data_IF_089180323411
#
_entry.id   IF_089180323411
#
_cell.length_a   1.000
_cell.length_b   1.000
_cell.length_c   1.000
_cell.angle_alpha   90.00
_cell.angle_beta   90.00
_cell.angle_gamma   90.00
#
_symmetry.space_group_name_H-M   'P 1'
#
loop_
_entity.id
_entity.type
_entity.pdbx_description
1 polymer ?
#
# COMPACT_ATOMS: atom_id res chain seq x y z
N UNK A 1 29.15 32.73 -6.97
CA UNK A 1 28.55 31.60 -6.26
C UNK A 1 27.02 31.25 -7.69
N UNK A 2 27.13 29.79 -7.31
CA UNK A 2 26.28 29.19 -8.47
C UNK A 2 25.36 28.14 -7.62
N UNK A 3 24.13 28.38 -7.69
CA UNK A 3 23.16 27.61 -6.96
C UNK A 3 22.21 26.88 -7.66
N UNK A 4 22.23 25.38 -7.68
CA UNK A 4 21.60 24.67 -8.28
C UNK A 4 20.55 24.74 -7.43
N UNK A 5 18.84 24.00 -7.93
CA UNK A 5 17.84 23.93 -7.10
C UNK A 5 17.34 23.10 -8.05
N UNK A 6 16.72 21.80 -7.06
CA UNK A 6 16.39 20.80 -8.06
C UNK A 6 14.89 20.35 -7.34
N UNK A 7 13.68 20.64 -7.69
CA UNK A 7 12.43 20.68 -7.33
C UNK A 7 11.41 19.64 -7.65
N UNK A 8 10.52 18.72 -6.70
CA UNK A 8 9.63 17.77 -6.84
C UNK A 8 8.13 18.59 -7.00
N UNK A 9 7.47 19.07 -8.49
CA UNK A 9 6.12 20.04 -8.20
C UNK A 9 5.10 18.92 -8.39
N UNK A 10 4.55 18.59 -7.53
CA UNK A 10 2.97 17.67 -7.16
C UNK A 10 1.96 18.50 -7.35
N UNK A 11 1.02 17.99 -8.47
CA UNK A 11 -0.43 19.16 -8.50
C UNK A 11 -1.37 17.93 -8.13
N UNK A 12 -2.84 18.59 -8.15
CA UNK A 12 -3.63 17.53 -7.45
C UNK A 12 -5.27 18.42 -8.11
N UNK A 13 -6.60 17.85 -8.41
CA UNK A 13 -7.51 18.39 -9.07
C UNK A 13 -7.87 19.36 -7.67
N UNK A 14 -8.11 20.62 -7.83
CA UNK A 14 -8.64 21.80 -7.16
C UNK A 14 -10.01 21.35 -6.51
N UNK A 15 -10.77 20.63 -7.30
CA UNK A 15 -12.06 20.32 -7.20
C UNK A 15 -12.16 19.28 -5.75
N UNK A 16 -10.77 18.03 -6.33
CA UNK A 16 -10.87 17.24 -5.06
C UNK A 16 -10.50 17.49 -3.60
N UNK A 17 -9.56 18.66 -3.77
CA UNK A 17 -8.95 18.88 -2.65
C UNK A 17 -10.04 19.95 -1.76
N UNK A 18 -10.57 21.04 -2.27
CA UNK A 18 -11.87 21.65 -2.30
C UNK A 18 -12.76 21.06 -1.31
N UNK A 19 -13.27 20.02 -1.99
CA UNK A 19 -14.19 18.95 -1.48
C UNK A 19 -13.93 17.92 -0.09
N UNK A 20 -12.32 17.76 -0.08
CA UNK A 20 -11.64 17.46 1.60
C UNK A 20 -11.77 18.54 2.29
N UNK A 21 -11.43 19.56 2.31
CA UNK A 21 -11.70 20.67 2.88
C UNK A 21 -12.85 21.07 3.67
N UNK A 22 -13.88 20.75 2.35
CA UNK A 22 -15.26 21.26 3.15
C UNK A 22 -16.24 20.38 3.97
N UNK A 23 -15.16 18.90 3.99
CA UNK A 23 -15.70 17.25 4.37
C UNK A 23 -15.51 17.97 5.93
N UNK A 24 -13.76 18.24 6.20
CA UNK A 24 -13.38 18.71 7.39
C UNK A 24 -14.35 19.91 7.99
N UNK A 25 -14.09 20.90 7.21
CA UNK A 25 -14.81 21.80 7.83
C UNK A 25 -16.38 22.18 8.17
N UNK A 26 -16.93 20.91 7.27
CA UNK A 26 -18.51 20.68 8.05
C UNK A 26 -19.08 20.32 8.83
N UNK A 27 -17.79 19.81 9.72
CA UNK A 27 -17.44 19.27 11.84
C UNK A 27 -16.72 20.33 12.21
N UNK A 28 -17.26 21.65 11.84
CA UNK A 28 -16.93 22.76 13.01
C UNK A 28 -15.41 22.28 12.97
N UNK A 29 -14.24 21.75 12.27
CA UNK A 29 -12.91 21.85 12.45
C UNK A 29 -11.93 22.50 11.14
N UNK A 30 -11.44 23.07 11.60
CA UNK A 30 -10.35 24.19 10.36
C UNK A 30 -9.82 23.11 10.05
N UNK A 31 -8.55 23.27 8.64
CA UNK A 31 -7.71 23.23 8.09
C UNK A 31 -6.69 24.38 7.86
N UNK A 32 -5.31 23.49 8.96
CA UNK A 32 -4.36 24.45 8.89
C UNK A 32 -3.67 24.41 7.49
N UNK A 33 -3.27 23.08 7.26
CA UNK A 33 -2.50 22.83 6.50
C UNK A 33 -2.86 21.34 5.28
N UNK A 34 -2.92 21.44 3.95
CA UNK A 34 -2.51 19.98 3.48
C UNK A 34 -1.00 19.56 2.88
N UNK A 35 -1.23 17.95 3.84
CA UNK A 35 0.04 17.58 3.72
C UNK A 35 -0.51 15.76 2.68
N UNK A 36 0.85 15.31 1.74
CA UNK A 36 0.34 14.88 0.97
C UNK A 36 0.98 13.74 1.72
N UNK A 37 0.05 12.50 1.48
CA UNK A 37 -0.63 11.82 1.78
C UNK A 37 1.02 10.27 2.34
N UNK A 38 1.65 10.29 1.25
CA UNK A 38 2.86 10.09 1.48
C UNK A 38 4.12 10.63 2.29
N UNK A 39 3.96 11.57 2.52
CA UNK A 39 4.82 12.59 3.37
C UNK A 39 4.57 12.42 4.71
N UNK A 40 3.05 12.25 4.74
CA UNK A 40 2.71 11.92 6.62
C UNK A 40 3.02 10.43 6.42
N UNK A 41 3.04 9.44 6.24
CA UNK A 41 3.21 8.32 5.80
C UNK A 41 4.84 7.74 6.03
N UNK A 42 5.62 8.74 5.62
CA UNK A 42 7.06 8.62 5.70
C UNK A 42 7.65 9.00 7.04
N UNK A 43 6.81 10.12 7.80
CA UNK A 43 7.11 10.72 8.91
C UNK A 43 7.13 9.51 10.33
N UNK A 44 6.43 8.68 9.49
CA UNK A 44 5.52 7.70 11.22
C UNK A 44 6.48 6.17 10.84
N UNK A 45 6.86 6.13 9.53
CA UNK A 45 7.85 4.61 9.17
C UNK A 45 9.01 4.55 8.46
N UNK A 46 9.85 5.71 7.98
CA UNK A 46 10.77 6.06 7.95
C UNK A 46 11.41 6.50 9.04
N UNK A 47 13.03 5.99 8.77
CA UNK A 47 14.08 6.76 9.77
C UNK A 47 14.69 8.22 8.75
N UNK A 48 15.78 8.71 9.05
CA UNK A 48 16.27 10.17 8.54
C UNK A 48 17.39 9.29 7.48
N UNK A 49 17.94 8.25 8.30
CA UNK A 49 19.09 7.53 7.57
C UNK A 49 18.36 7.06 5.92
N UNK A 50 17.00 6.21 6.17
CA UNK A 50 16.93 5.50 5.02
C UNK A 50 16.31 6.56 3.84
N UNK A 51 15.87 7.48 4.63
CA UNK A 51 15.45 8.69 3.90
C UNK A 51 16.46 9.43 3.05
N UNK A 52 17.92 9.38 3.88
CA UNK A 52 19.00 10.19 3.33
C UNK A 52 19.57 8.98 2.43
N UNK A 53 19.89 7.93 2.29
CA UNK A 53 20.48 6.59 1.42
C UNK A 53 19.67 6.27 0.43
N UNK A 54 18.60 6.19 0.47
CA UNK A 54 17.24 6.19 -0.48
C UNK A 54 16.41 4.85 -0.29
N UNK A 55 15.35 5.30 -0.08
CA UNK A 55 14.28 4.20 0.33
C UNK A 55 13.17 4.12 -0.53
N UNK A 56 12.24 3.21 -1.45
CA UNK A 56 10.62 3.55 -2.07
C UNK A 56 9.94 3.04 -0.26
N UNK A 57 8.83 3.86 -0.47
CA UNK A 57 7.99 3.90 0.42
C UNK A 57 6.70 3.48 -0.46
N UNK A 58 5.77 2.87 -0.23
CA UNK A 58 4.38 2.43 -0.54
C UNK A 58 3.51 2.18 0.75
N UNK A 59 2.74 2.97 0.65
CA UNK A 59 1.27 2.87 1.33
C UNK A 59 -0.02 2.22 0.82
N UNK A 60 0.01 1.13 1.10
CA UNK A 60 -1.04 0.33 0.71
C UNK A 60 -2.37 0.58 1.09
N UNK A 61 -2.82 1.24 0.65
CA UNK A 61 -4.36 1.17 1.34
C UNK A 61 -5.52 0.96 1.08
N UNK A 62 -6.92 1.04 0.92
CA UNK A 62 -7.90 0.29 1.03
C UNK A 62 -8.19 0.43 -0.80
N UNK A 63 -7.85 1.59 -1.58
CA UNK A 63 -7.83 1.88 -3.00
C UNK A 63 -6.87 2.20 -3.38
N UNK A 64 -6.24 2.58 -2.78
CA UNK A 64 -4.56 3.26 -3.45
C UNK A 64 -3.84 2.59 -2.99
N UNK A 65 -2.49 2.61 -3.54
CA UNK A 65 -1.48 2.66 -3.50
C UNK A 65 -0.59 3.49 -3.62
N UNK A 66 -0.01 4.15 -2.62
CA UNK A 66 0.72 5.29 -3.11
C UNK A 66 2.23 5.18 -2.80
N UNK A 67 3.40 5.61 -3.72
CA UNK A 67 4.36 4.89 -4.00
C UNK A 67 5.38 6.74 -3.74
N UNK A 68 6.36 6.54 -2.94
CA UNK A 68 7.28 8.03 -2.64
C UNK A 68 8.67 7.01 -2.72
N UNK A 69 9.79 7.55 -3.66
CA UNK A 69 10.87 7.57 -3.45
C UNK A 69 11.79 8.75 -2.68
N UNK A 70 12.53 8.46 -1.59
CA UNK A 70 13.12 9.54 -0.85
C UNK A 70 14.56 8.95 -1.50
N UNK A 71 15.12 10.21 -1.24
CA UNK A 71 16.92 10.52 -1.82
C UNK A 71 17.60 11.39 -1.40
N UNK A 72 18.53 11.66 -0.50
CA UNK A 72 19.24 13.28 -0.12
C UNK A 72 18.34 13.68 0.85
N UNK A 73 17.31 12.58 1.43
CA UNK A 73 16.44 13.41 2.67
C UNK A 73 15.55 14.11 1.92
N UNK A 74 14.92 14.17 0.51
CA UNK A 74 14.32 14.60 -0.06
C UNK A 74 13.26 13.53 -1.04
N UNK A 75 12.38 14.17 -0.83
CA UNK A 75 11.33 13.16 -1.78
C UNK A 75 11.72 13.54 -3.31
N UNK A 76 12.16 12.36 -4.15
CA UNK A 76 12.69 12.32 -5.77
C UNK A 76 11.51 11.95 -6.50
N UNK A 77 10.70 11.10 -6.36
CA UNK A 77 9.37 10.77 -7.07
C UNK A 77 7.91 10.03 -6.75
N UNK A 78 7.13 10.15 -7.18
CA UNK A 78 5.59 9.89 -6.59
C UNK A 78 4.84 9.43 -7.50
N UNK A 79 3.78 8.62 -7.16
CA UNK A 79 3.29 7.42 -8.06
C UNK A 79 2.14 7.43 -7.11
N UNK A 80 0.66 6.90 -7.83
CA UNK A 80 -0.37 6.67 -7.22
C UNK A 80 -0.79 5.54 -8.09
N UNK A 81 -1.71 4.58 -7.93
CA UNK A 81 -2.08 2.97 -8.15
C UNK A 81 -3.24 3.17 -7.50
N UNK A 82 -4.32 3.02 -9.10
CA UNK A 82 -5.59 2.49 -8.11
C UNK A 82 -5.74 1.03 -8.03
N UNK A 83 -4.88 0.65 -7.41
CA UNK A 83 -4.83 -0.80 -6.67
C UNK A 83 -4.46 -1.12 -5.36
N UNK A 84 -5.41 -1.09 -4.37
CA UNK A 84 -4.89 -2.00 -3.21
C UNK A 84 -6.27 -3.24 -2.60
N UNK A 85 -5.79 -2.57 -1.26
CA UNK A 85 -6.75 -3.85 -0.62
C UNK A 85 -8.08 -4.00 -1.04
N UNK A 86 -9.06 -3.47 -1.72
CA UNK A 86 -10.72 -3.46 -2.12
C UNK A 86 -10.06 -4.32 -3.41
N UNK A 87 -9.31 -4.77 -4.03
CA UNK A 87 -9.03 -5.45 -5.12
C UNK A 87 -8.53 -6.82 -4.61
N UNK A 88 -7.86 -6.85 -3.62
CA UNK A 88 -7.68 -8.02 -2.77
C UNK A 88 -9.00 -9.10 -2.14
N UNK A 89 -9.62 -8.19 -1.52
CA UNK A 89 -11.13 -8.73 -1.38
C UNK A 89 -11.50 -8.88 -2.44
N UNK A 90 -12.12 -8.41 -3.56
CA UNK A 90 -12.53 -8.33 -4.61
C UNK A 90 -12.38 -10.01 -5.31
N UNK A 91 -10.87 -10.09 -5.17
CA UNK A 91 -10.79 -11.39 -6.31
C UNK A 91 -11.28 -12.40 -5.06
N UNK A 92 -11.00 -12.56 -3.79
CA UNK A 92 -11.25 -13.13 -2.66
C UNK A 92 -12.85 -13.97 -2.41
N UNK A 93 -13.49 -12.92 -2.81
CA UNK A 93 -15.12 -12.77 -3.27
C UNK A 93 -15.84 -13.34 -4.13
N UNK A 94 -14.73 -13.04 -5.77
CA UNK A 94 -15.04 -13.64 -7.02
C UNK A 94 -14.46 -15.45 -6.67
N UNK A 95 -12.95 -15.18 -6.65
CA UNK A 95 -12.42 -16.25 -6.69
C UNK A 95 -13.17 -18.02 -5.47
N UNK A 96 -13.44 -17.61 -4.40
CA UNK A 96 -14.17 -18.26 -3.64
C UNK A 96 -15.85 -17.98 -3.36
N UNK A 97 -16.23 -17.59 -4.53
CA UNK A 97 -17.88 -17.25 -4.62
C UNK A 97 -18.66 -16.55 -3.21
N UNK A 98 -18.08 -15.63 -2.26
CA UNK A 98 -17.98 -14.98 -0.66
C UNK A 98 -18.92 -13.76 -1.29
N UNK A 99 -19.64 -13.33 -0.60
CA UNK A 99 -20.09 -12.22 0.09
C UNK A 99 -18.76 -11.26 0.35
N UNK A 100 -18.64 -10.08 -0.23
CA UNK A 100 -17.33 -9.05 0.26
C UNK A 100 -17.33 -8.96 1.25
N UNK A 101 -18.23 -8.73 2.29
CA UNK A 101 -17.93 -8.28 3.41
C UNK A 101 -17.41 -9.72 4.54
N UNK A 102 -18.14 -10.71 3.66
CA UNK A 102 -17.38 -12.01 4.19
C UNK A 102 -15.63 -12.24 4.14
N UNK A 103 -15.72 -11.92 2.83
CA UNK A 103 -14.20 -12.18 2.07
C UNK A 103 -13.44 -10.97 2.92
N UNK A 104 -13.82 -9.70 3.28
CA UNK A 104 -12.90 -8.48 3.93
C UNK A 104 -12.59 -9.62 5.07
N UNK A 105 -13.16 -10.03 5.94
CA UNK A 105 -13.46 -10.94 7.50
C UNK A 105 -12.11 -11.77 6.96
N UNK A 106 -12.33 -12.24 6.23
CA UNK A 106 -11.78 -13.56 5.79
C UNK A 106 -10.28 -13.55 5.05
N UNK A 107 -10.37 -12.19 4.82
CA UNK A 107 -8.54 -11.47 4.13
C UNK A 107 -7.70 -10.88 5.02
N UNK A 108 -8.75 -10.26 6.06
CA UNK A 108 -8.46 -10.07 7.17
C UNK A 108 -7.80 -10.87 8.53
N UNK A 109 -8.62 -11.76 8.40
CA UNK A 109 -8.38 -12.40 9.74
C UNK A 109 -7.07 -13.91 9.63
N UNK A 110 -7.37 -14.31 8.01
CA UNK A 110 -6.89 -15.59 7.72
C UNK A 110 -5.62 -15.68 6.56
N UNK A 111 -5.85 -14.30 5.66
CA UNK A 111 -5.07 -13.99 4.78
C UNK A 111 -3.90 -14.36 5.24
N UNK A 112 -2.53 -14.65 4.23
CA UNK A 112 -1.47 -14.93 4.06
C UNK A 112 -0.87 -14.88 3.01
N UNK A 113 0.68 -14.30 2.56
CA UNK A 113 1.09 -14.40 1.53
C UNK A 113 2.16 -15.57 1.55
N UNK A 114 2.65 -16.34 2.87
CA UNK A 114 3.35 -17.01 2.33
C UNK A 114 3.08 -18.42 1.86
N UNK A 115 3.20 -19.27 1.24
CA UNK A 115 3.41 -20.65 0.52
C UNK A 115 2.88 -21.14 1.77
N UNK A 116 1.39 -21.91 1.93
CA UNK A 116 1.13 -23.13 2.92
C UNK A 116 2.14 -23.66 3.43
N UNK A 117 2.89 -24.24 2.51
CA UNK A 117 3.93 -25.40 2.73
C UNK A 117 5.12 -25.20 3.74
N UNK A 118 5.10 -23.61 4.06
CA UNK A 118 6.26 -22.90 4.61
C UNK A 118 6.16 -22.57 5.58
N UNK A 119 4.50 -22.54 5.79
CA UNK A 119 4.24 -22.19 7.32
C UNK A 119 4.08 -23.47 8.46
N UNK A 120 4.88 -22.84 9.24
CA UNK A 120 5.38 -23.87 10.50
C UNK A 120 4.09 -23.74 11.31
N UNK A 121 3.16 -23.32 11.06
CA UNK A 121 1.44 -23.54 11.79
C UNK A 121 1.05 -24.77 11.36
N UNK A 122 0.63 -25.55 12.51
CA UNK A 122 -0.80 -26.16 11.66
C UNK A 122 -1.56 -25.10 10.82
N UNK A 123 -2.28 -24.67 10.00
CA UNK A 123 -2.91 -24.56 9.06
C UNK A 123 -4.36 -25.26 9.27
N UNK A 124 -5.33 -24.76 9.22
CA UNK A 124 -6.83 -25.56 8.96
C UNK A 124 -6.62 -25.39 7.60
N UNK A 125 -7.04 -26.70 7.07
CA UNK A 125 -7.84 -27.29 5.63
C UNK A 125 -8.52 -26.40 5.12
N UNK A 126 -10.05 -26.46 6.44
CA UNK A 126 -10.84 -25.28 5.81
C UNK A 126 -10.71 -24.24 7.10
N UNK A 127 -11.52 -23.21 7.16
CA UNK A 127 -11.65 -22.04 7.68
C UNK A 127 -12.86 -21.62 7.09
N UNK A 128 -13.75 -21.01 8.42
CA UNK A 128 -14.83 -20.29 7.80
C UNK A 128 -14.85 -19.24 8.45
N UNK A 129 -16.18 -18.38 7.77
CA UNK A 129 -17.23 -17.33 8.79
C UNK A 129 -18.35 -17.16 7.93
N UNK A 130 -18.81 -16.80 9.24
CA UNK A 130 -20.36 -16.91 8.90
C UNK A 130 -20.99 -17.26 8.42
N UNK A 131 -20.74 -19.01 8.52
CA UNK A 131 -21.40 -20.13 7.59
C UNK A 131 -20.95 -20.44 6.21
N UNK A 132 -19.99 -19.55 5.93
CA UNK A 132 -19.55 -19.76 4.95
C UNK A 132 -17.89 -20.49 5.13
N UNK A 133 -18.10 -21.80 4.64
CA UNK A 133 -16.73 -22.38 4.57
C UNK A 133 -15.40 -22.76 3.06
N UNK A 134 -14.39 -22.59 3.60
CA UNK A 134 -13.62 -22.48 2.25
C UNK A 134 -12.33 -22.82 2.65
N UNK A 135 -11.12 -23.47 1.31
CA UNK A 135 -10.07 -23.70 1.52
C UNK A 135 -9.23 -22.72 2.02
N UNK A 136 -7.97 -22.81 3.42
CA UNK A 136 -7.38 -21.78 3.31
C UNK A 136 -6.22 -21.91 2.26
N UNK A 137 -6.10 -22.68 1.96
CA UNK A 137 -4.82 -22.54 0.69
C UNK A 137 -5.57 -21.69 -0.83
N UNK A 138 -6.64 -21.92 -0.63
CA UNK A 138 -7.42 -21.46 -2.10
C UNK A 138 -7.25 -19.90 -1.43
N UNK A 139 -8.09 -19.46 -0.25
CA UNK A 139 -7.87 -18.08 -0.36
C UNK A 139 -6.40 -17.34 -0.16
N UNK A 140 -5.07 -18.42 0.32
CA UNK A 140 -3.99 -17.73 0.29
C UNK A 140 -3.26 -17.71 -1.07
N UNK A 141 -3.59 -18.19 -1.72
CA UNK A 141 -2.81 -18.52 -3.44
C UNK A 141 -3.91 -17.14 -4.09
N UNK A 142 -5.03 -16.97 -4.27
CA UNK A 142 -5.29 -16.34 -4.92
C UNK A 142 -4.92 -14.34 -3.84
N UNK A 143 -4.86 -14.40 -2.81
CA UNK A 143 -4.12 -13.08 -1.87
C UNK A 143 -2.82 -12.90 -2.55
N UNK A 144 -1.88 -14.38 -2.59
CA UNK A 144 -0.29 -14.16 -2.97
C UNK A 144 -0.46 -13.32 -4.51
N UNK A 145 -1.54 -14.41 -5.38
CA UNK A 145 -1.24 -13.99 -6.92
C UNK A 145 -1.38 -12.42 -6.96
N UNK A 146 -2.57 -11.64 -6.35
CA UNK A 146 -2.68 -10.29 -5.85
C UNK A 146 -1.52 -9.57 -5.77
N UNK A 147 -0.94 -9.76 -4.63
CA UNK A 147 -0.06 -9.35 -3.53
C UNK A 147 1.54 -9.28 -5.28
N UNK A 148 1.52 -10.40 -5.17
CA UNK A 148 2.81 -10.46 -6.45
C UNK A 148 2.23 -9.25 -7.91
N UNK A 149 1.25 -9.02 -8.31
CA UNK A 149 0.67 -8.28 -9.02
C UNK A 149 0.84 -7.09 -8.83
N UNK A 150 0.47 -6.42 -7.37
CA UNK A 150 0.43 -5.03 -6.83
C UNK A 150 2.39 -4.99 -6.25
N UNK A 151 2.88 -5.89 -6.18
CA UNK A 151 4.53 -5.48 -6.39
C UNK A 151 5.03 -5.39 -7.66
N UNK A 152 4.78 -6.14 -8.79
CA UNK A 152 5.06 -5.83 -10.19
C UNK A 152 4.54 -4.51 -10.55
N UNK A 153 3.52 -4.03 -10.14
CA UNK A 153 3.05 -2.53 -10.19
C UNK A 153 3.99 -1.24 -9.78
N UNK A 154 4.06 -1.89 -8.60
CA UNK A 154 4.63 -0.75 -7.74
C UNK A 154 6.28 -0.44 -8.54
N UNK A 155 6.71 -1.74 -9.09
CA UNK A 155 8.48 -1.69 -10.13
C UNK A 155 7.98 -1.11 -11.06
N UNK A 156 7.40 -1.23 -11.61
CA UNK A 156 6.89 -0.56 -13.12
C UNK A 156 6.76 0.75 -12.94
N UNK A 157 5.95 1.63 -12.06
CA UNK A 157 5.76 3.12 -11.71
C UNK A 157 7.40 3.74 -10.99
N UNK A 158 8.05 2.84 -10.60
CA UNK A 158 9.63 3.54 -10.26
C UNK A 158 10.58 3.49 -11.70
N UNK A 159 10.99 5.14 -11.54
CA UNK A 159 11.63 5.60 -12.93
C UNK A 159 12.76 4.18 -13.67
N UNK A 160 12.96 4.05 -14.51
CA UNK A 160 13.44 2.81 -15.52
C UNK A 160 15.36 3.17 -15.42
N UNK A 161 16.12 3.88 -14.27
CA UNK A 161 17.33 4.33 -14.58
C UNK A 161 17.61 3.60 -13.13
N UNK A 162 18.73 2.72 -12.99
CA UNK A 162 19.72 2.16 -12.15
C UNK A 162 19.23 1.99 -10.55
N UNK A 163 17.51 1.21 -10.51
CA UNK A 163 17.26 1.24 -9.08
C UNK A 163 18.50 0.70 -7.60
N UNK A 164 18.57 -0.15 -8.39
CA UNK A 164 19.47 -0.67 -7.19
C UNK A 164 20.84 0.04 -6.27
N UNK A 165 21.13 1.15 -7.39
CA UNK A 165 21.72 2.10 -6.77
C UNK A 165 21.24 3.28 -6.23
N UNK A 166 19.82 3.94 -6.41
CA UNK A 166 19.08 4.72 -5.73
C UNK A 166 18.55 4.55 -4.81
N UNK A 167 18.05 3.25 -4.64
CA UNK A 167 17.44 2.64 -3.06
C UNK A 167 18.25 1.87 -2.47
N UNK A 168 19.27 1.93 -2.01
CA UNK A 168 19.88 1.17 -1.00
C UNK A 168 19.23 0.62 0.34
N UNK A 169 18.27 1.28 0.76
CA UNK A 169 17.34 1.11 2.15
C UNK A 169 16.92 0.12 1.62
N UNK A 170 16.08 -0.11 0.40
CA UNK A 170 14.81 -0.86 -0.38
C UNK A 170 14.01 -0.36 -0.35
N UNK A 171 12.78 -1.27 -0.60
CA UNK A 171 11.41 -0.80 -0.17
C UNK A 171 10.63 -0.96 1.17
N UNK A 172 10.00 -0.02 1.73
CA UNK A 172 8.68 -0.29 2.99
C UNK A 172 7.74 -0.35 2.56
N UNK A 173 6.86 -1.09 2.94
CA UNK A 173 5.46 -1.07 2.93
C UNK A 173 4.47 -0.85 4.28
N UNK A 174 3.80 0.05 3.94
CA UNK A 174 2.95 0.60 5.25
C UNK A 174 1.52 0.84 4.88
N UNK A 175 0.14 0.93 5.73
CA UNK A 175 -0.97 0.93 5.36
C UNK A 175 -1.39 -0.45 5.91
N UNK A 176 -3.20 -0.67 5.37
CA UNK A 176 -3.75 -1.61 6.24
C UNK A 176 -3.30 -3.30 5.75
N UNK A 177 -3.26 -2.84 4.63
CA UNK A 177 -3.05 -4.16 3.70
C UNK A 177 -1.23 -4.68 4.10
N UNK A 178 -0.40 -3.86 3.93
CA UNK A 178 0.60 -3.94 4.71
C UNK A 178 0.91 -4.96 6.04
N UNK A 179 -0.64 -5.74 6.53
CA UNK A 179 -0.45 -5.87 8.09
C UNK A 179 -1.36 -7.90 7.49
N UNK A 180 -0.78 -7.76 6.39
CA UNK A 180 -0.97 -9.14 5.66
C UNK A 180 0.61 -9.90 6.23
N UNK A 181 -0.36 -11.52 6.52
CA UNK A 181 1.41 -12.38 7.26
C UNK A 181 1.76 -12.77 6.06
N UNK A 182 3.14 -12.51 6.13
CA UNK A 182 4.26 -13.29 5.32
C UNK A 182 5.16 -11.96 5.04
#
# INVERSE_FOLDING_TARGET
>A
LRLDVETHIITAAVTSVQNLVKCVRSVDIDVEDLILEPIASSEAVLTEEEKQAGVILADIGGGTTDIAVFRDGSIWHTAVLPVAGYQLTRDVAIGLGLPFDVAEEMKKRYGSVMPVYESKMQTPEEISQDGHGVSYQDLCDIIRARVEEVVRLIMLELPRTEYEKLVPAGLVFTGGSANLSG
#
